data_IF_668765732002
#
_entry.id   IF_668765732002
#
_cell.length_a   1.000
_cell.length_b   1.000
_cell.length_c   1.000
_cell.angle_alpha   90.00
_cell.angle_beta   90.00
_cell.angle_gamma   90.00
#
_symmetry.space_group_name_H-M   'P 1'
#
loop_
_entity.id
_entity.type
_entity.pdbx_description
1 polymer ?
#
# COMPACT_ATOMS: atom_id res chain seq x y z
N UNK A 1 16.15 7.99 -17.30
CA UNK A 1 16.02 9.09 -15.48
C UNK A 1 15.18 9.79 -15.59
N UNK A 2 14.38 10.30 -16.54
CA UNK A 2 13.16 11.64 -16.27
C UNK A 2 11.85 10.30 -16.37
N UNK A 3 11.88 9.35 -16.78
CA UNK A 3 10.75 8.27 -16.43
C UNK A 3 10.46 7.76 -15.58
N UNK A 4 11.83 7.60 -14.37
CA UNK A 4 11.71 6.57 -13.53
C UNK A 4 11.35 7.45 -12.82
N UNK A 5 11.62 8.68 -12.16
CA UNK A 5 11.40 9.74 -11.29
C UNK A 5 10.27 10.01 -11.22
N UNK A 6 9.29 10.23 -12.79
CA UNK A 6 7.85 10.42 -12.76
C UNK A 6 7.17 8.93 -12.37
N UNK A 7 8.07 7.66 -13.03
CA UNK A 7 6.98 6.74 -12.26
C UNK A 7 6.81 6.43 -10.61
N UNK A 8 8.05 6.77 -9.91
CA UNK A 8 8.05 6.40 -8.65
C UNK A 8 7.36 7.56 -8.28
N UNK A 9 7.65 8.84 -8.24
CA UNK A 9 6.39 10.26 -8.18
C UNK A 9 5.26 9.59 -8.36
N UNK A 10 4.32 9.03 -9.25
CA UNK A 10 3.09 8.71 -9.41
C UNK A 10 2.58 7.76 -8.74
N UNK A 11 3.65 6.42 -8.24
CA UNK A 11 3.16 5.75 -7.47
C UNK A 11 3.17 5.75 -6.01
N UNK A 12 4.27 6.84 -5.58
CA UNK A 12 4.43 7.11 -4.40
C UNK A 12 3.00 7.71 -4.31
N UNK A 13 2.12 8.97 -5.06
CA UNK A 13 1.00 9.48 -4.71
C UNK A 13 0.03 8.38 -4.37
N UNK A 14 -0.09 7.65 -5.12
CA UNK A 14 -0.96 6.58 -5.03
C UNK A 14 -0.70 5.70 -3.85
N UNK A 15 0.39 5.26 -3.09
CA UNK A 15 0.56 5.02 -1.90
C UNK A 15 0.33 5.57 -0.88
N UNK A 16 0.70 7.22 -0.84
CA UNK A 16 0.09 7.55 0.02
C UNK A 16 -1.36 7.96 0.05
N UNK A 17 -2.17 8.50 -1.20
CA UNK A 17 -3.63 8.19 -1.30
C UNK A 17 -4.09 6.55 -0.14
N UNK A 18 -3.70 5.58 -0.15
CA UNK A 18 -3.71 4.25 0.21
C UNK A 18 -3.70 4.18 1.67
N UNK A 19 -2.46 5.14 2.14
CA UNK A 19 -2.51 5.17 3.39
C UNK A 19 -3.49 5.74 4.13
N UNK A 20 -3.89 6.83 3.41
CA UNK A 20 -4.93 7.73 4.17
C UNK A 20 -5.85 6.76 4.06
N UNK A 21 -6.45 6.07 3.74
CA UNK A 21 -7.70 5.11 3.46
C UNK A 21 -7.13 4.05 3.99
N UNK A 22 -6.42 3.67 4.39
CA UNK A 22 -5.99 2.55 5.32
C UNK A 22 -5.91 3.22 7.03
N UNK A 23 -5.60 4.77 7.25
CA UNK A 23 -6.01 5.12 8.51
C UNK A 23 -7.20 5.62 8.44
N UNK A 24 -8.07 5.52 7.52
CA UNK A 24 -9.64 6.00 7.60
C UNK A 24 -10.25 4.61 8.06
N UNK A 25 -9.97 3.39 7.25
CA UNK A 25 -10.77 2.17 7.52
C UNK A 25 -9.98 2.00 9.54
N UNK A 26 -8.81 2.56 9.96
CA UNK A 26 -9.08 2.41 11.04
C UNK A 26 -9.51 2.86 12.12
N UNK A 27 -9.88 4.43 11.97
CA UNK A 27 -10.51 5.03 12.46
C UNK A 27 -12.27 5.09 13.17
N UNK A 28 -12.87 4.19 11.42
CA UNK A 28 -14.25 3.60 11.43
C UNK A 28 -14.25 1.92 12.28
N UNK A 29 -13.27 1.83 12.09
CA UNK A 29 -12.56 0.64 13.47
C UNK A 29 -13.39 0.59 14.76
N UNK A 30 -12.40 1.63 15.18
CA UNK A 30 -12.29 2.66 16.68
C UNK A 30 -14.07 2.52 16.90
N UNK A 31 -14.83 3.13 15.59
CA UNK A 31 -16.09 3.23 16.18
C UNK A 31 -16.97 2.32 16.31
N UNK A 32 -16.76 0.65 15.86
CA UNK A 32 -17.06 -0.26 15.45
C UNK A 32 -17.41 -1.00 17.21
N UNK A 33 -18.47 -1.92 17.31
CA UNK A 33 -18.21 -3.03 18.45
C UNK A 33 -17.54 -3.31 18.36
N UNK A 34 -17.64 -3.93 19.93
CA UNK A 34 -16.20 -4.93 20.31
C UNK A 34 -15.81 -6.43 19.35
N UNK A 35 -17.05 -7.10 18.50
CA UNK A 35 -16.59 -8.01 17.89
C UNK A 35 -16.20 -7.57 16.54
N UNK A 36 -17.27 -6.18 16.05
CA UNK A 36 -16.43 -5.93 14.55
C UNK A 36 -15.37 -5.29 14.32
N UNK A 37 -15.20 -4.23 15.48
CA UNK A 37 -13.39 -4.14 15.59
C UNK A 37 -12.35 -5.08 15.90
N UNK A 38 -12.57 -6.28 16.31
CA UNK A 38 -11.39 -7.17 16.56
C UNK A 38 -11.31 -7.83 15.20
N UNK A 39 -12.56 -7.94 14.22
CA UNK A 39 -12.29 -8.39 12.27
C UNK A 39 -11.69 -7.17 11.72
N UNK A 40 -12.37 -5.80 12.04
CA UNK A 40 -11.69 -5.25 10.91
C UNK A 40 -9.81 -4.52 11.48
N UNK A 41 -9.38 -4.59 13.28
CA UNK A 41 -8.31 -5.08 12.83
C UNK A 41 -7.17 -5.69 12.65
N UNK A 42 -7.83 -6.83 12.53
CA UNK A 42 -7.07 -8.38 11.62
C UNK A 42 -6.70 -7.68 10.45
N UNK A 43 -7.79 -7.12 10.00
CA UNK A 43 -8.01 -6.82 8.17
C UNK A 43 -6.86 -5.52 8.29
N UNK A 44 -6.97 -4.64 8.82
CA UNK A 44 -6.10 -3.49 9.01
C UNK A 44 -4.86 -3.42 9.01
N UNK A 45 -4.51 -4.62 10.33
CA UNK A 45 -2.74 -4.87 10.29
C UNK A 45 -2.60 -5.83 9.18
N UNK A 46 -3.02 -6.57 7.90
CA UNK A 46 -2.48 -7.27 6.97
C UNK A 46 -2.37 -5.99 6.03
N UNK A 47 -3.41 -5.36 6.27
CA UNK A 47 -3.33 -3.73 5.33
C UNK A 47 -2.11 -3.01 5.30
N UNK A 48 -1.57 -2.80 6.51
CA UNK A 48 -0.40 -2.49 6.76
C UNK A 48 0.86 -2.83 6.95
N UNK A 49 1.01 -4.35 6.70
CA UNK A 49 2.18 -4.98 6.39
C UNK A 49 2.19 -5.10 4.99
N UNK A 50 1.09 -4.95 4.33
CA UNK A 50 1.30 -4.71 2.81
C UNK A 50 2.00 -3.46 2.35
N UNK A 51 1.35 -2.14 2.76
CA UNK A 51 1.55 -1.27 3.11
C UNK A 51 3.32 -0.77 2.88
N UNK A 52 4.12 -1.13 3.87
CA UNK A 52 4.86 -1.52 4.39
C UNK A 52 6.23 -1.99 3.52
N UNK A 53 5.70 -2.95 3.05
CA UNK A 53 6.19 -4.14 1.94
C UNK A 53 6.62 -3.19 0.45
N UNK A 54 5.06 -2.18 0.24
CA UNK A 54 5.30 -1.88 -1.05
C UNK A 54 6.06 -0.48 -1.00
N UNK A 55 6.61 -0.04 0.46
CA UNK A 55 6.70 1.31 0.68
C UNK A 55 8.38 1.06 1.02
N UNK A 56 8.86 -0.54 1.42
CA UNK A 56 10.03 -0.69 1.46
C UNK A 56 10.68 -1.12 -0.14
N UNK A 57 9.83 -1.52 -1.18
CA UNK A 57 9.99 -2.20 -2.12
C UNK A 57 10.18 -0.46 -2.94
N UNK A 58 9.40 0.56 -2.76
CA UNK A 58 9.40 1.93 -3.22
C UNK A 58 11.19 2.35 -3.12
N UNK A 59 11.75 2.27 -1.76
CA UNK A 59 12.88 2.89 -1.90
C UNK A 59 13.68 2.43 -1.76
N UNK A 60 13.53 0.66 -2.49
CA UNK A 60 14.64 0.26 -2.93
C UNK A 60 14.66 0.39 -4.56
N UNK A 61 13.86 0.54 -5.15
CA UNK A 61 13.54 1.00 -6.19
C UNK A 61 14.36 2.56 -6.99
N UNK A 62 13.64 2.98 -6.05
CA UNK A 62 14.60 4.75 -6.14
C UNK A 62 16.14 4.66 -5.83
N UNK A 63 16.22 3.39 -4.67
CA UNK A 63 18.01 3.70 -4.91
C UNK A 63 18.42 2.60 -6.32
N UNK A 64 17.54 2.17 -6.42
CA UNK A 64 18.00 1.19 -8.26
C UNK A 64 19.27 1.87 -9.10
N UNK A 65 19.94 1.50 -9.60
CA UNK A 65 20.71 1.92 -10.57
C UNK A 65 20.13 1.03 -12.10
N UNK A 66 20.82 1.79 -13.20
CA UNK A 66 20.10 1.49 -14.55
C UNK A 66 19.66 0.06 -14.85
N UNK A 67 20.85 -1.23 -14.32
CA UNK A 67 20.77 -2.43 -14.53
C UNK A 67 19.83 -3.29 -13.57
N UNK A 68 19.75 -2.77 -12.70
CA UNK A 68 18.83 -3.38 -11.86
C UNK A 68 17.55 -2.94 -11.40
N UNK A 69 17.43 -1.57 -12.01
CA UNK A 69 16.14 -1.15 -12.29
C UNK A 69 14.51 -1.82 -12.59
N UNK A 70 14.97 -2.27 -13.58
CA UNK A 70 13.46 -3.37 -13.85
C UNK A 70 13.50 -4.44 -13.22
N UNK A 71 14.27 -5.11 -12.89
CA UNK A 71 13.99 -6.03 -11.85
C UNK A 71 13.09 -5.83 -10.37
N UNK A 72 14.23 -4.76 -10.13
CA UNK A 72 13.35 -3.87 -8.80
C UNK A 72 11.93 -3.29 -9.05
N UNK A 73 11.67 -2.68 -10.23
CA UNK A 73 10.13 -2.55 -10.58
C UNK A 73 9.67 -3.60 -10.62
N UNK A 74 9.56 -4.85 -11.10
CA UNK A 74 8.68 -5.85 -11.23
C UNK A 74 8.36 -6.46 -9.59
N UNK A 75 9.15 -6.45 -9.16
CA UNK A 75 9.19 -6.76 -7.37
C UNK A 75 8.36 -5.65 -6.70
N UNK A 76 8.22 -4.55 -7.15
CA UNK A 76 7.34 -3.52 -6.39
C UNK A 76 6.20 -3.51 -6.87
N UNK A 77 5.92 -3.42 -8.40
CA UNK A 77 5.18 -3.77 -8.81
C UNK A 77 3.68 -4.67 -8.60
N UNK A 78 4.39 -5.90 -8.19
CA UNK A 78 4.04 -6.86 -7.37
C UNK A 78 3.52 -6.55 -5.99
N UNK A 79 4.26 -5.74 -5.12
CA UNK A 79 3.61 -5.44 -4.04
C UNK A 79 2.64 -4.04 -3.88
N UNK A 80 3.23 -3.73 -4.77
CA UNK A 80 1.74 -2.23 -4.87
C UNK A 80 0.35 -2.68 -5.36
N UNK A 81 0.33 -3.74 -6.57
CA UNK A 81 -0.90 -4.33 -6.59
C UNK A 81 -1.60 -5.36 -5.36
N UNK A 82 -0.80 -6.13 -5.14
CA UNK A 82 -1.27 -6.58 -4.17
C UNK A 82 -1.65 -6.01 -2.94
N UNK A 83 -1.20 -4.46 -2.51
CA UNK A 83 -1.95 -3.65 -1.87
C UNK A 83 -3.05 -3.20 -2.07
N UNK A 84 -3.14 -2.49 -3.49
CA UNK A 84 -4.21 -1.65 -4.32
C UNK A 84 -5.26 -2.66 -3.97
N UNK A 85 -5.25 -4.00 -4.30
CA UNK A 85 -6.23 -5.59 -3.76
C UNK A 85 -6.76 -5.51 -2.96
N UNK A 86 -5.90 -5.33 -1.96
CA UNK A 86 -6.49 -5.41 -0.35
C UNK A 86 -6.79 -4.15 -0.22
N UNK A 87 -6.23 -2.86 -0.35
CA UNK A 87 -7.10 -1.74 -0.18
C UNK A 87 -8.40 -1.76 -0.64
N UNK A 88 -8.58 -2.03 -2.22
CA UNK A 88 -10.34 -2.35 -2.90
C UNK A 88 -11.12 -3.30 -2.02
N UNK A 89 -10.49 -4.67 -1.87
CA UNK A 89 -11.31 -5.38 -0.77
C UNK A 89 -11.55 -5.02 0.56
N UNK A 90 -10.65 -4.26 1.08
CA UNK A 90 -11.46 -3.71 2.63
C UNK A 90 -12.42 -2.66 2.58
N UNK A 91 -11.87 -1.77 1.36
CA UNK A 91 -12.81 -0.41 1.49
C UNK A 91 -14.08 -1.00 1.12
N UNK A 92 -14.39 -2.70 0.34
CA UNK A 92 -15.96 -2.50 0.07
C UNK A 92 -16.02 -3.13 0.72
N UNK A 93 -15.80 -4.03 1.85
CA UNK A 93 -16.35 -4.83 3.26
C UNK A 93 -16.62 -3.74 4.24
N UNK A 94 -15.94 -2.38 4.12
CA UNK A 94 -16.35 -1.13 5.38
C UNK A 94 -17.56 -0.19 4.86
N UNK A 95 -18.10 -1.06 3.37
CA UNK A 95 -18.82 0.16 2.88
C UNK A 95 -20.59 -0.40 3.65
#
# INVERSE_FOLDING_TARGET
MADKNAYIDKTKAQLDQWNAEIDKLRAKADEANADARIQYEREIEKLRAHQEEAEAKLKELRAAGDDAWSDMKAGYEKAWKNLGDAVDSAMSRFK
#
